data_IF_220137203401
#
_entry.id   IF_220137203401
#
_cell.length_a   1.000
_cell.length_b   1.000
_cell.length_c   1.000
_cell.angle_alpha   90.00
_cell.angle_beta   90.00
_cell.angle_gamma   90.00
#
_symmetry.space_group_name_H-M   'P 1'
#
loop_
_entity.id
_entity.type
_entity.pdbx_description
1 polymer ?
#
# COMPACT_ATOMS: atom_id res chain seq x y z
N UNK A 1 -6.10 13.85 -9.79
CA UNK A 1 -7.04 14.43 -9.14
C UNK A 1 -7.52 15.76 -8.56
N UNK A 2 -8.91 16.32 -8.68
CA UNK A 2 -9.81 17.21 -8.74
C UNK A 2 -10.40 17.52 -7.38
N UNK A 3 -10.05 18.57 -6.98
CA UNK A 3 -10.39 18.97 -5.69
C UNK A 3 -11.80 20.03 -5.94
N UNK A 4 -12.91 20.06 -4.99
CA UNK A 4 -14.29 20.49 -5.49
C UNK A 4 -14.92 21.08 -3.73
N UNK A 5 -15.39 22.16 -4.05
CA UNK A 5 -15.90 22.27 -2.76
C UNK A 5 -17.46 21.53 -2.46
N UNK A 6 -18.32 21.34 -1.26
CA UNK A 6 -19.63 20.84 -0.82
C UNK A 6 -20.79 21.36 -1.86
N UNK A 7 -19.92 22.69 -2.02
CA UNK A 7 -21.66 23.76 -2.80
C UNK A 7 -21.36 23.53 -4.20
N UNK A 8 -20.16 23.28 -4.82
CA UNK A 8 -19.85 22.68 -6.40
C UNK A 8 -20.35 21.71 -7.23
N UNK A 9 -19.84 20.56 -5.99
CA UNK A 9 -20.17 19.22 -5.79
C UNK A 9 -21.45 18.62 -5.83
N UNK A 10 -22.28 19.63 -4.47
CA UNK A 10 -24.25 19.45 -4.19
C UNK A 10 -24.53 19.79 -5.90
N UNK A 11 -24.06 21.00 -6.41
CA UNK A 11 -24.75 21.62 -7.74
C UNK A 11 -24.47 20.72 -8.72
N UNK A 12 -23.42 19.67 -9.09
CA UNK A 12 -23.29 18.75 -10.74
C UNK A 12 -22.76 17.43 -9.89
N UNK A 13 -23.85 16.88 -9.04
CA UNK A 13 -23.26 15.62 -8.62
C UNK A 13 -23.16 14.79 -9.71
N UNK A 14 -23.82 14.70 -10.64
CA UNK A 14 -23.42 13.65 -11.96
C UNK A 14 -21.99 13.79 -12.38
N UNK A 15 -21.83 15.16 -12.75
CA UNK A 15 -20.85 15.37 -13.25
C UNK A 15 -19.34 14.61 -12.65
N UNK A 16 -19.45 14.83 -11.60
CA UNK A 16 -19.20 14.51 -10.62
C UNK A 16 -18.10 13.28 -10.55
N UNK A 17 -19.31 12.47 -10.42
CA UNK A 17 -19.48 11.15 -10.18
C UNK A 17 -18.72 10.26 -11.43
N UNK A 18 -19.18 10.79 -12.28
CA UNK A 18 -18.59 10.61 -13.86
C UNK A 18 -16.86 10.31 -13.95
N UNK A 19 -16.75 12.08 -13.36
CA UNK A 19 -14.77 12.09 -12.86
C UNK A 19 -14.49 10.94 -11.87
N UNK A 20 -14.80 10.88 -11.04
CA UNK A 20 -14.71 9.75 -9.71
C UNK A 20 -14.52 8.48 -10.19
N UNK A 21 -15.47 7.80 -10.97
CA UNK A 21 -14.94 7.14 -11.46
C UNK A 21 -13.48 6.55 -12.73
N UNK A 22 -13.25 8.16 -13.12
CA UNK A 22 -11.92 8.04 -13.81
C UNK A 22 -10.67 8.56 -12.93
N UNK A 23 -11.03 9.71 -12.04
CA UNK A 23 -9.76 10.32 -11.51
C UNK A 23 -10.31 10.57 -9.79
N UNK A 24 -9.03 10.43 -8.67
CA UNK A 24 -9.85 11.14 -7.62
C UNK A 24 -10.18 11.85 -7.44
N UNK A 25 -11.29 12.44 -6.81
CA UNK A 25 -12.58 13.05 -6.78
C UNK A 25 -12.48 13.67 -4.64
N UNK A 26 -11.77 14.93 -4.69
CA UNK A 26 -11.72 15.07 -3.46
C UNK A 26 -12.60 16.36 -2.80
N UNK A 27 -13.40 15.88 -2.39
CA UNK A 27 -14.87 16.74 -1.91
C UNK A 27 -14.05 17.90 -0.13
N UNK A 28 -13.95 19.16 -0.62
CA UNK A 28 -13.39 19.67 0.56
C UNK A 28 -14.96 20.28 1.66
N UNK A 29 -15.08 20.00 2.85
CA UNK A 29 -15.83 20.50 3.42
C UNK A 29 -15.18 21.55 4.43
N UNK A 30 -16.04 22.92 4.28
CA UNK A 30 -15.25 24.23 5.30
C UNK A 30 -15.56 23.36 6.65
N UNK A 31 -14.54 24.18 7.19
CA UNK A 31 -13.76 23.75 8.60
C UNK A 31 -12.75 22.47 8.28
N UNK A 32 -11.90 22.49 7.54
CA UNK A 32 -10.84 21.61 7.27
C UNK A 32 -10.73 20.29 7.40
N UNK A 33 -12.26 20.07 7.09
CA UNK A 33 -12.98 18.49 6.74
C UNK A 33 -12.19 18.07 4.86
N UNK A 34 -11.89 16.94 4.84
CA UNK A 34 -12.28 16.52 3.58
C UNK A 34 -12.70 15.05 3.18
N UNK A 35 -12.93 15.16 2.26
CA UNK A 35 -13.39 13.45 1.78
C UNK A 35 -13.38 12.95 0.62
N UNK A 36 -12.87 11.75 0.24
CA UNK A 36 -12.32 11.57 -0.91
C UNK A 36 -13.84 10.39 -1.50
N UNK A 37 -13.91 10.52 -3.05
CA UNK A 37 -14.97 9.88 -3.40
C UNK A 37 -14.58 8.91 -4.52
N UNK A 38 -14.97 7.48 -4.39
CA UNK A 38 -14.07 6.81 -5.17
C UNK A 38 -15.25 5.89 -5.58
N UNK A 39 -15.43 4.89 -6.92
CA UNK A 39 -16.24 4.14 -7.36
C UNK A 39 -16.03 2.89 -6.48
N UNK A 40 -17.30 2.32 -6.03
CA UNK A 40 -17.25 0.96 -5.62
C UNK A 40 -16.54 -0.20 -5.88
N UNK A 41 -16.46 0.09 -7.29
CA UNK A 41 -16.00 -1.26 -8.01
C UNK A 41 -14.44 -1.42 -8.03
N UNK A 42 -13.98 -0.44 -7.81
CA UNK A 42 -12.47 0.12 -6.88
C UNK A 42 -12.47 -0.01 -5.64
N UNK A 43 -13.35 -0.52 -5.09
CA UNK A 43 -13.29 -1.25 -3.55
C UNK A 43 -12.30 -2.90 -3.80
N UNK A 44 -12.01 -2.87 -4.73
CA UNK A 44 -11.70 -4.08 -5.68
C UNK A 44 -9.77 -3.93 -4.44
N UNK A 45 -10.07 -4.40 -3.28
CA UNK A 45 -9.09 -5.01 -2.54
C UNK A 45 -8.56 -6.41 -3.66
N UNK A 46 -7.87 -5.51 -4.86
CA UNK A 46 -6.93 -6.26 -5.55
C UNK A 46 -5.30 -5.59 -4.37
N UNK A 47 -5.40 -6.46 -3.34
CA UNK A 47 -3.94 -6.43 -2.81
C UNK A 47 -2.85 -6.51 -4.16
N UNK A 48 -2.10 -5.42 -4.32
CA UNK A 48 -0.97 -4.88 -4.76
C UNK A 48 -0.10 -6.54 -4.91
N UNK A 49 -0.16 -7.05 -4.18
CA UNK A 49 0.72 -8.29 -3.52
C UNK A 49 -0.02 -9.76 -4.32
N UNK A 50 0.86 -10.07 -5.00
CA UNK A 50 -0.05 -11.33 -6.52
C UNK A 50 0.05 -12.65 -5.05
N UNK A 51 -0.63 -13.74 -5.61
CA UNK A 51 -0.68 -15.04 -4.88
C UNK A 51 0.81 -15.21 -4.23
N UNK A 52 2.04 -15.46 -4.90
CA UNK A 52 3.03 -15.67 -4.63
C UNK A 52 3.61 -14.80 -3.28
N UNK A 53 3.34 -13.76 -3.40
CA UNK A 53 3.98 -12.52 -2.55
C UNK A 53 3.10 -12.84 -0.95
N UNK A 54 1.94 -12.81 -1.43
CA UNK A 54 1.16 -13.33 -0.04
C UNK A 54 1.52 -14.48 0.56
N UNK A 55 1.84 -15.85 0.26
CA UNK A 55 2.13 -16.85 0.62
C UNK A 55 3.49 -16.55 1.22
N UNK A 56 4.28 -15.76 0.81
CA UNK A 56 5.69 -15.81 0.99
C UNK A 56 5.47 -14.36 2.45
N UNK A 57 4.87 -13.58 2.29
CA UNK A 57 4.37 -13.06 3.69
C UNK A 57 3.81 -14.32 4.75
N UNK A 58 3.16 -14.72 4.14
CA UNK A 58 2.54 -15.69 5.83
C UNK A 58 3.59 -16.62 6.20
N UNK A 59 4.49 -17.33 5.21
CA UNK A 59 5.56 -18.08 5.97
C UNK A 59 6.30 -17.80 6.48
N UNK A 60 6.93 -16.02 6.46
CA UNK A 60 7.89 -15.31 7.01
C UNK A 60 6.91 -14.97 8.10
N UNK A 61 5.88 -14.22 8.56
CA UNK A 61 5.22 -14.32 9.66
C UNK A 61 5.26 -15.81 10.39
N UNK A 62 4.68 -17.16 10.25
CA UNK A 62 5.00 -18.07 10.59
C UNK A 62 6.44 -18.27 11.38
N UNK A 63 7.49 -17.83 10.41
CA UNK A 63 8.94 -17.95 10.51
C UNK A 63 9.27 -17.24 12.60
N UNK A 64 8.53 -16.27 12.00
CA UNK A 64 8.80 -15.13 13.00
C UNK A 64 8.24 -15.80 14.56
N UNK A 65 7.29 -16.28 14.05
CA UNK A 65 6.31 -16.78 15.53
C UNK A 65 7.37 -18.21 16.02
N UNK A 66 7.64 -18.84 15.06
CA UNK A 66 8.49 -20.03 15.25
C UNK A 66 9.53 -19.54 15.79
N UNK A 67 9.70 -18.57 15.85
CA UNK A 67 11.90 -17.92 16.06
C UNK A 67 12.66 -18.73 15.10
N UNK A 68 12.25 -19.24 13.57
CA UNK A 68 13.35 -19.17 12.62
C UNK A 68 13.51 -17.80 11.80
N UNK A 69 14.28 -17.10 12.98
CA UNK A 69 14.94 -15.70 12.15
C UNK A 69 15.86 -15.78 12.64
N UNK A 70 16.90 -15.07 12.24
CA UNK A 70 18.25 -14.86 12.56
C UNK A 70 18.62 -13.07 12.08
N UNK A 71 19.48 -12.85 13.21
CA UNK A 71 19.61 -11.66 13.28
C UNK A 71 20.38 -11.24 12.37
N UNK A 72 20.42 -10.12 11.58
CA UNK A 72 21.22 -9.43 10.43
C UNK A 72 22.86 -9.72 10.60
N UNK A 73 23.32 -9.55 12.00
CA UNK A 73 24.50 -9.16 12.40
C UNK A 73 24.88 -10.77 12.43
N UNK A 74 24.51 -11.57 13.34
CA UNK A 74 24.84 -13.26 12.85
C UNK A 74 24.69 -13.75 11.73
N UNK A 75 23.66 -13.18 10.62
CA UNK A 75 23.65 -13.87 9.25
C UNK A 75 25.11 -13.34 8.24
N UNK A 76 25.77 -12.12 9.10
CA UNK A 76 26.86 -11.60 7.98
C UNK A 76 27.86 -12.04 8.39
N UNK A 77 28.31 -12.28 10.22
CA UNK A 77 29.29 -12.63 10.52
C UNK A 77 29.51 -13.97 9.58
N UNK A 78 28.23 -14.96 9.55
CA UNK A 78 28.15 -16.59 9.22
C UNK A 78 28.90 -16.27 7.75
N UNK A 79 28.52 -15.58 6.93
CA UNK A 79 28.25 -15.41 5.52
C UNK A 79 30.17 -14.87 5.54
N UNK A 80 30.45 -14.19 5.87
CA UNK A 80 32.10 -13.63 6.00
C UNK A 80 33.23 -14.99 6.30
N UNK A 81 32.31 -15.44 7.35
CA UNK A 81 33.19 -16.70 7.74
C UNK A 81 33.43 -17.46 6.71
N UNK A 82 32.25 -17.95 5.83
CA UNK A 82 32.35 -19.19 4.98
C UNK A 82 32.48 -18.87 3.08
N UNK A 83 32.45 -17.37 3.58
CA UNK A 83 32.60 -16.73 2.07
C UNK A 83 33.33 -15.69 1.83
N UNK A 84 34.52 -16.29 2.32
CA UNK A 84 35.11 -14.52 2.69
C UNK A 84 35.88 -13.85 1.33
N UNK A 85 35.67 -14.46 0.33
CA UNK A 85 35.80 -14.10 -1.13
C UNK A 85 35.10 -13.11 -1.66
N UNK A 86 33.95 -13.07 -1.17
CA UNK A 86 32.46 -12.21 -1.45
C UNK A 86 32.62 -10.72 -1.18
N UNK A 87 33.20 -10.68 -0.09
CA UNK A 87 33.77 -9.93 0.95
C UNK A 87 35.03 -8.75 0.49
N UNK A 88 36.49 -9.30 0.41
CA UNK A 88 36.93 -8.49 -0.17
C UNK A 88 36.92 -7.55 -1.59
N UNK A 89 37.35 -6.56 -1.23
CA UNK A 89 37.18 -5.35 -2.26
C UNK A 89 38.55 -5.08 -2.66
#
# INVERSE_FOLDING_TARGET
MKTVSVTEFRGNIKKYLDIAESEKLVIHRGKGRSFVVIPLDEEEDESLLNNAQKAAIDEALEDVINGRVHSHQEVMDETKKRFPHLFKR
#
